data_IF_450452086814
#
_entry.id   IF_450452086814
#
_cell.length_a   1.000
_cell.length_b   1.000
_cell.length_c   1.000
_cell.angle_alpha   90.00
_cell.angle_beta   90.00
_cell.angle_gamma   90.00
#
_symmetry.space_group_name_H-M   'P 1'
#
loop_
_entity.id
_entity.type
_entity.pdbx_description
1 polymer ?
#
# COMPACT_ATOMS: atom_id res chain seq x y z
N UNK A 1 -28.55 4.41 -27.43
CA UNK A 1 -27.67 4.31 -25.94
C UNK A 1 -26.18 4.49 -26.41
N UNK A 2 -25.55 5.14 -25.56
CA UNK A 2 -23.82 5.92 -25.81
C UNK A 2 -23.66 4.42 -24.93
N UNK A 3 -22.49 3.87 -25.65
CA UNK A 3 -21.51 2.57 -24.95
C UNK A 3 -20.94 3.14 -24.11
N UNK A 4 -20.58 2.47 -22.95
CA UNK A 4 -19.47 2.77 -21.83
C UNK A 4 -17.89 2.67 -22.89
N UNK A 5 -17.44 3.02 -21.71
CA UNK A 5 -15.92 2.72 -22.26
C UNK A 5 -15.86 1.16 -22.24
N UNK A 6 -15.06 0.77 -22.72
CA UNK A 6 -14.70 -0.61 -22.34
C UNK A 6 -13.57 -1.00 -21.69
N UNK A 7 -12.52 -0.21 -21.51
CA UNK A 7 -11.36 -0.34 -20.56
C UNK A 7 -11.91 -0.22 -19.15
N UNK A 8 -12.73 1.29 -19.32
CA UNK A 8 -13.20 2.14 -17.94
C UNK A 8 -13.84 0.38 -17.15
N UNK A 9 -14.75 -0.27 -18.13
CA UNK A 9 -15.92 -0.82 -17.43
C UNK A 9 -14.83 -2.16 -17.13
N UNK A 10 -14.00 -2.45 -17.84
CA UNK A 10 -12.40 -3.65 -17.33
C UNK A 10 -12.35 -3.20 -16.00
N UNK A 11 -11.70 -1.91 -15.76
CA UNK A 11 -11.61 -1.65 -14.46
C UNK A 11 -12.43 -1.42 -13.50
N UNK A 12 -13.57 -1.18 -13.82
CA UNK A 12 -14.64 -0.98 -12.94
C UNK A 12 -14.66 -2.61 -12.11
N UNK A 13 -14.73 -3.39 -13.00
CA UNK A 13 -15.08 -5.40 -12.81
C UNK A 13 -13.72 -5.21 -12.41
N UNK A 14 -12.36 -5.61 -12.36
CA UNK A 14 -11.13 -5.71 -11.37
C UNK A 14 -11.91 -5.19 -10.22
N UNK A 15 -11.80 -3.63 -10.24
CA UNK A 15 -11.91 -3.73 -8.60
C UNK A 15 -13.25 -3.60 -7.83
N UNK A 16 -14.42 -4.20 -8.62
CA UNK A 16 -15.24 -5.12 -8.00
C UNK A 16 -15.19 -6.32 -7.59
N UNK A 17 -14.37 -6.95 -8.57
CA UNK A 17 -13.82 -8.18 -7.84
C UNK A 17 -12.98 -8.41 -7.05
N UNK A 18 -12.01 -7.06 -6.49
CA UNK A 18 -11.17 -7.11 -5.36
C UNK A 18 -12.23 -6.84 -4.05
N UNK A 19 -12.76 -5.66 -4.03
CA UNK A 19 -13.95 -5.79 -3.64
C UNK A 19 -14.78 -6.52 -2.59
N UNK A 20 -15.24 -7.21 -3.45
CA UNK A 20 -16.04 -9.00 -3.33
C UNK A 20 -14.89 -9.49 -2.56
N UNK A 21 -14.34 -9.40 -2.65
CA UNK A 21 -12.66 -10.52 -1.85
C UNK A 21 -12.95 -10.19 -0.63
N UNK A 22 -12.81 -8.66 -0.66
CA UNK A 22 -12.31 -7.72 0.84
C UNK A 22 -13.79 -7.92 1.86
N UNK A 23 -14.99 -7.87 1.16
CA UNK A 23 -16.39 -7.83 1.78
C UNK A 23 -16.48 -9.43 2.21
N UNK A 24 -16.32 -10.26 1.85
CA UNK A 24 -16.50 -11.60 1.93
C UNK A 24 -15.56 -12.20 3.24
N UNK A 25 -14.30 -11.73 3.31
CA UNK A 25 -13.54 -11.99 4.51
C UNK A 25 -14.08 -11.13 5.43
N UNK A 26 -14.16 -9.78 5.50
CA UNK A 26 -14.86 -9.25 6.35
C UNK A 26 -15.90 -9.61 7.16
N UNK A 27 -17.05 -10.47 6.20
CA UNK A 27 -17.55 -11.23 6.82
C UNK A 27 -17.72 -11.88 7.17
N UNK A 28 -16.78 -12.92 7.08
CA UNK A 28 -15.91 -13.87 7.94
C UNK A 28 -15.38 -13.65 9.01
N UNK A 29 -14.66 -12.42 9.32
CA UNK A 29 -14.16 -12.04 10.38
C UNK A 29 -15.48 -11.79 11.01
N UNK A 30 -16.71 -11.41 10.90
CA UNK A 30 -17.37 -10.62 11.68
C UNK A 30 -18.00 -11.12 13.13
N UNK A 31 -17.37 -11.92 13.42
CA UNK A 31 -17.58 -12.22 15.15
C UNK A 31 -16.40 -12.26 15.52
N UNK A 32 -15.32 -12.01 15.26
CA UNK A 32 -13.85 -12.41 16.13
C UNK A 32 -13.09 -10.51 16.08
N UNK A 33 -14.37 -9.27 16.09
CA UNK A 33 -13.11 -7.90 15.87
C UNK A 33 -14.40 -6.75 16.22
N UNK A 34 -13.71 -5.96 16.83
CA UNK A 34 -14.36 -4.74 17.21
C UNK A 34 -13.22 -3.66 16.99
N UNK A 35 -13.72 -3.09 15.32
CA UNK A 35 -12.60 -2.22 15.17
C UNK A 35 -12.05 -2.39 13.21
N UNK A 36 -11.23 -1.82 12.87
CA UNK A 36 -11.15 -1.67 11.31
C UNK A 36 -10.25 -3.32 11.33
N UNK A 37 -9.87 -4.07 9.94
CA UNK A 37 -9.52 -4.92 9.60
C UNK A 37 -8.43 -4.42 8.52
N UNK A 38 -7.66 -5.18 7.92
CA UNK A 38 -6.82 -5.62 6.31
C UNK A 38 -8.18 -5.11 5.15
N UNK A 39 -9.14 -5.90 5.51
CA UNK A 39 -9.89 -5.70 4.57
C UNK A 39 -10.74 -4.83 4.66
N UNK A 40 -11.59 -4.19 5.61
CA UNK A 40 -11.94 -3.28 5.71
C UNK A 40 -11.73 -1.94 5.13
N UNK A 41 -10.02 -1.82 5.74
CA UNK A 41 -9.53 -0.76 4.91
C UNK A 41 -8.92 -0.94 3.30
N UNK A 42 -8.54 -1.75 3.29
CA UNK A 42 -8.57 -2.22 1.81
C UNK A 42 -10.02 -2.14 1.34
N UNK A 43 -11.00 -2.43 1.67
CA UNK A 43 -12.25 -1.92 0.71
C UNK A 43 -12.51 -0.35 1.09
N UNK A 44 -11.90 -0.17 1.78
CA UNK A 44 -12.15 1.37 1.73
C UNK A 44 -11.97 2.06 0.59
N UNK A 45 -9.73 1.90 0.01
CA UNK A 45 -9.19 2.18 -0.20
C UNK A 45 -9.67 2.06 -1.85
N UNK A 46 -10.49 1.10 -1.82
CA UNK A 46 -10.78 0.43 -3.48
C UNK A 46 -11.71 1.29 -3.90
N UNK A 47 -12.55 2.39 -2.97
CA UNK A 47 -13.77 2.84 -3.00
C UNK A 47 -13.47 4.18 -3.93
N UNK A 48 -12.58 4.87 -3.86
CA UNK A 48 -12.57 5.92 -4.21
C UNK A 48 -11.74 5.61 -5.89
N UNK A 49 -11.16 4.99 -6.25
CA UNK A 49 -10.84 4.51 -7.65
C UNK A 49 -12.19 4.10 -8.40
N UNK A 50 -12.89 3.39 -7.53
CA UNK A 50 -14.29 2.99 -8.06
C UNK A 50 -15.56 4.32 -8.29
N UNK A 51 -15.75 5.12 -7.55
CA UNK A 51 -16.68 6.26 -7.32
C UNK A 51 -15.36 7.22 -8.76
N UNK A 52 -14.37 7.00 -8.72
CA UNK A 52 -14.35 8.14 -9.38
C UNK A 52 -14.58 7.69 -11.29
N UNK A 53 -14.17 6.35 -11.46
CA UNK A 53 -14.50 6.08 -12.82
C UNK A 53 -15.68 5.72 -13.18
N UNK A 54 -16.87 5.55 -12.21
CA UNK A 54 -18.15 5.47 -12.17
C UNK A 54 -18.43 6.94 -12.51
N UNK A 55 -18.47 7.72 -11.81
CA UNK A 55 -18.59 9.12 -12.30
C UNK A 55 -18.33 9.55 -13.57
N UNK A 56 -16.70 9.48 -13.94
CA UNK A 56 -16.18 9.90 -15.19
C UNK A 56 -16.88 9.49 -16.17
N UNK A 57 -17.40 7.61 -16.27
CA UNK A 57 -18.11 7.12 -16.98
C UNK A 57 -19.77 7.72 -17.05
N UNK A 58 -20.40 7.74 -15.98
CA UNK A 58 -21.25 8.75 -16.68
C UNK A 58 -21.55 9.91 -16.50
N UNK A 59 -20.49 10.79 -16.14
CA UNK A 59 -20.45 11.90 -16.95
C UNK A 59 -20.03 12.37 -18.60
N UNK A 60 -19.34 10.98 -19.18
CA UNK A 60 -18.71 11.04 -20.55
C UNK A 60 -20.30 10.80 -21.05
N UNK A 61 -20.65 9.71 -21.02
CA UNK A 61 -22.29 9.36 -21.58
C UNK A 61 -23.05 10.49 -21.38
N UNK A 62 -22.94 11.49 -20.29
CA UNK A 62 -23.75 12.70 -20.68
C UNK A 62 -23.21 14.13 -21.39
N UNK A 63 -22.16 13.64 -22.14
CA UNK A 63 -21.34 14.68 -22.54
C UNK A 63 -21.02 16.14 -21.53
N UNK A 64 -20.74 15.65 -20.87
CA UNK A 64 -20.06 16.52 -19.79
C UNK A 64 -21.28 17.81 -19.34
N UNK A 65 -22.82 17.22 -19.78
CA UNK A 65 -23.53 18.21 -18.89
C UNK A 65 -23.69 18.67 -18.02
N UNK A 66 -23.36 20.20 -17.45
CA UNK A 66 -23.85 20.31 -16.15
C UNK A 66 -22.46 20.84 -16.00
N UNK A 67 -21.74 20.41 -16.02
CA UNK A 67 -20.22 20.61 -15.67
C UNK A 67 -19.97 21.84 -15.91
N UNK A 68 -20.04 22.49 -16.59
CA UNK A 68 -19.92 24.06 -16.93
C UNK A 68 -20.31 24.87 -16.09
N UNK A 69 -21.83 24.73 -16.24
CA UNK A 69 -22.58 25.46 -14.60
C UNK A 69 -22.35 25.37 -13.47
N UNK A 70 -22.00 24.09 -13.26
CA UNK A 70 -21.07 23.80 -12.03
C UNK A 70 -19.98 24.70 -11.63
N UNK A 71 -19.39 24.40 -12.58
CA UNK A 71 -17.82 25.33 -11.90
C UNK A 71 -18.21 27.26 -12.04
N UNK A 72 -19.14 27.27 -13.13
CA UNK A 72 -19.67 28.56 -12.82
C UNK A 72 -20.27 29.04 -11.69
N UNK A 73 -21.06 28.60 -11.27
CA UNK A 73 -21.89 28.54 -9.89
C UNK A 73 -20.73 28.55 -8.93
N UNK A 74 -20.28 27.59 -8.22
CA UNK A 74 -19.19 28.11 -6.97
C UNK A 74 -18.07 29.07 -7.71
N UNK A 75 -17.11 29.22 -8.32
CA UNK A 75 -16.11 29.95 -9.19
C UNK A 75 -17.32 32.00 -8.97
N UNK A 76 -17.94 31.78 -8.86
CA UNK A 76 -19.02 33.36 -9.22
C UNK A 76 -19.21 33.15 -7.90
N UNK A 77 -19.43 32.35 -6.73
CA UNK A 77 -19.78 33.30 -5.69
C UNK A 77 -18.27 33.49 -4.61
N UNK A 78 -17.31 33.14 -4.99
CA UNK A 78 -16.22 33.78 -3.89
C UNK A 78 -15.77 34.09 -3.02
N UNK A 79 -16.49 32.87 -2.04
CA UNK A 79 -16.82 33.57 -0.32
C UNK A 79 -15.35 33.13 -0.05
N UNK A 80 -14.29 32.02 -0.32
CA UNK A 80 -13.61 31.57 0.41
C UNK A 80 -12.09 32.35 -0.08
N UNK A 81 -12.43 33.24 -1.20
CA UNK A 81 -11.04 33.69 -1.76
C UNK A 81 -10.44 34.94 -0.76
N UNK A 82 -10.55 35.02 0.23
CA UNK A 82 -10.28 36.27 1.22
C UNK A 82 -8.68 36.25 1.78
N UNK A 83 -7.64 34.99 1.11
CA UNK A 83 -6.88 34.64 1.26
C UNK A 83 -5.40 35.01 0.26
N UNK A 84 -6.23 35.25 -1.09
CA UNK A 84 -5.47 35.45 -2.34
C UNK A 84 -5.32 37.35 -2.39
N UNK A 85 -4.68 37.75 -1.21
CA UNK A 85 -3.93 39.05 -1.49
C UNK A 85 -2.71 38.68 -1.90
N UNK A 86 -2.58 38.58 -3.65
CA UNK A 86 -1.85 38.79 -4.27
C UNK A 86 -1.83 40.73 -4.18
N UNK A 87 -0.54 41.42 -3.51
CA UNK A 87 -0.50 42.81 -3.43
C UNK A 87 -0.57 43.57 -4.87
N UNK A 88 -0.21 42.40 -5.46
CA UNK A 88 -0.21 42.71 -6.94
C UNK A 88 -0.78 42.16 -8.23
N UNK A 89 -1.80 41.16 -7.64
CA UNK A 89 -1.77 39.92 -8.32
C UNK A 89 -3.65 40.27 -9.15
N UNK A 90 -3.78 39.58 -10.36
CA UNK A 90 -5.13 39.83 -10.52
C UNK A 90 -6.19 38.74 -10.32
N UNK A 91 -7.17 39.14 -9.50
CA UNK A 91 -8.76 38.84 -8.87
C UNK A 91 -9.57 38.18 -10.11
N UNK A 92 -9.16 37.90 -11.46
CA UNK A 92 -9.78 37.69 -12.28
C UNK A 92 -9.86 35.73 -12.08
N UNK A 93 -10.82 35.18 -12.34
CA UNK A 93 -10.98 33.99 -12.05
C UNK A 93 -10.92 33.13 -13.23
N UNK A 94 -10.69 33.55 -14.62
CA UNK A 94 -10.65 33.60 -15.81
C UNK A 94 -9.67 31.75 -16.22
N UNK A 95 -8.43 32.49 -15.35
CA UNK A 95 -7.52 31.30 -15.41
C UNK A 95 -8.11 29.75 -14.51
N UNK A 96 -8.80 30.31 -13.70
CA UNK A 96 -9.14 29.25 -12.55
C UNK A 96 -10.08 28.52 -13.19
N UNK A 97 -11.30 29.25 -14.05
CA UNK A 97 -12.65 29.01 -15.00
C UNK A 97 -11.92 27.95 -15.98
N UNK A 98 -10.94 28.34 -17.29
CA UNK A 98 -9.87 27.94 -18.02
C UNK A 98 -9.63 26.54 -17.23
N UNK A 99 -8.86 26.59 -16.30
CA UNK A 99 -7.90 25.76 -15.78
C UNK A 99 -9.31 24.36 -15.11
N UNK A 100 -10.25 24.29 -14.57
CA UNK A 100 -10.88 23.58 -14.09
C UNK A 100 -11.75 22.74 -15.79
N UNK A 101 -12.15 23.75 -16.68
CA UNK A 101 -12.59 22.98 -17.67
C UNK A 101 -11.53 22.22 -18.33
N UNK A 102 -10.35 22.29 -18.43
CA UNK A 102 -9.28 21.77 -18.68
C UNK A 102 -9.04 20.54 -18.22
N UNK A 103 -9.19 20.60 -16.86
CA UNK A 103 -9.78 19.65 -15.46
C UNK A 103 -10.45 18.00 -16.34
N UNK A 104 -11.81 18.72 -16.70
CA UNK A 104 -12.64 17.47 -16.83
C UNK A 104 -13.12 17.55 -18.50
N UNK A 105 -12.06 18.02 -19.28
CA UNK A 105 -12.14 17.51 -20.97
C UNK A 105 -10.78 17.08 -21.33
N UNK A 106 -9.56 17.77 -21.62
CA UNK A 106 -8.33 17.34 -21.40
C UNK A 106 -7.59 16.61 -20.95
N UNK A 107 -7.56 16.72 -19.45
CA UNK A 107 -6.47 16.13 -18.74
C UNK A 107 -7.75 15.09 -17.51
N UNK A 108 -8.24 14.42 -18.26
CA UNK A 108 -9.41 13.22 -17.18
C UNK A 108 -8.12 12.00 -17.50
N UNK A 109 -7.79 11.63 -18.55
CA UNK A 109 -6.78 10.30 -19.01
C UNK A 109 -6.13 10.35 -17.36
N UNK A 110 -5.14 11.88 -17.42
CA UNK A 110 -3.94 12.18 -16.56
C UNK A 110 -4.20 11.56 -15.26
N UNK A 111 -5.87 12.52 -15.20
CA UNK A 111 -6.27 12.40 -13.59
C UNK A 111 -7.05 10.70 -13.28
N UNK A 112 -7.31 10.13 -14.44
CA UNK A 112 -7.73 8.81 -13.50
C UNK A 112 -6.04 8.05 -13.64
N UNK A 113 -4.82 8.31 -14.38
CA UNK A 113 -3.92 7.51 -14.48
C UNK A 113 -3.31 8.20 -12.99
N UNK A 114 -3.23 9.26 -12.03
CA UNK A 114 -3.18 9.56 -10.73
C UNK A 114 -4.13 8.59 -9.92
N UNK A 115 -4.83 8.57 -10.09
CA UNK A 115 -6.44 8.03 -9.34
C UNK A 115 -5.64 6.51 -8.96
N UNK A 116 -5.43 5.73 -10.34
CA UNK A 116 -5.02 4.59 -9.75
C UNK A 116 -3.50 4.41 -9.15
N UNK A 117 -2.42 5.19 -9.75
CA UNK A 117 -1.11 5.32 -9.12
C UNK A 117 -1.73 5.11 -7.53
N UNK A 118 -2.59 6.25 -6.86
CA UNK A 118 -2.38 6.28 -5.69
C UNK A 118 -2.75 5.15 -5.05
N UNK A 119 -4.13 4.96 -5.72
CA UNK A 119 -4.40 3.57 -5.69
C UNK A 119 -3.60 2.44 -5.35
N UNK A 120 -2.88 1.86 -5.95
CA UNK A 120 -1.69 1.06 -5.78
C UNK A 120 -1.08 1.14 -4.80
N UNK A 121 -0.32 2.31 -3.84
CA UNK A 121 0.26 2.46 -2.89
C UNK A 121 -0.55 2.24 -1.55
N UNK A 122 -1.64 2.67 -2.01
CA UNK A 122 -2.70 3.33 -0.57
C UNK A 122 -2.88 1.56 -0.19
N UNK A 123 -3.18 0.51 -1.13
CA UNK A 123 -3.23 -0.60 -0.97
C UNK A 123 -2.54 -1.52 -0.75
N UNK A 124 -1.39 -1.25 -1.00
CA UNK A 124 0.58 -1.61 -0.69
C UNK A 124 0.27 -1.29 0.58
N UNK A 125 0.23 0.09 1.30
CA UNK A 125 0.20 0.35 2.44
C UNK A 125 -0.30 -0.35 3.62
N UNK A 126 -1.98 -0.33 2.99
CA UNK A 126 -2.72 -0.98 3.94
C UNK A 126 -2.36 -2.58 4.39
N UNK A 127 -1.45 -2.85 3.19
CA UNK A 127 -1.22 -4.32 3.41
C UNK A 127 0.25 -4.58 4.25
N UNK A 128 0.95 -3.68 4.08
CA UNK A 128 2.30 -3.51 4.62
C UNK A 128 2.10 -3.50 6.05
N UNK A 129 1.31 -2.53 6.37
CA UNK A 129 0.36 -1.59 8.09
C UNK A 129 0.25 -3.09 8.65
N UNK A 130 -0.73 -3.86 8.06
CA UNK A 130 -1.16 -4.56 9.13
C UNK A 130 -0.35 -5.88 8.88
N UNK A 131 0.55 -6.50 7.86
CA UNK A 131 1.03 -7.90 8.08
C UNK A 131 2.45 -7.21 8.83
N UNK A 132 2.97 -6.00 8.60
CA UNK A 132 4.01 -5.71 9.83
C UNK A 132 3.23 -5.66 11.56
N UNK A 133 2.04 -5.07 11.44
CA UNK A 133 1.89 -5.70 12.74
C UNK A 133 1.55 -6.86 13.49
N UNK A 134 1.71 -7.83 12.33
CA UNK A 134 1.28 -9.07 12.49
C UNK A 134 2.90 -9.89 13.35
N UNK A 135 4.17 -8.82 12.85
CA UNK A 135 5.66 -9.68 13.12
C UNK A 135 5.50 -10.05 14.30
N UNK A 136 5.90 -9.18 15.50
CA UNK A 136 6.57 -9.20 16.50
C UNK A 136 5.86 -10.77 17.41
N UNK A 137 3.67 -11.01 16.75
CA UNK A 137 3.88 -12.83 17.13
C UNK A 137 4.04 -13.46 16.39
N UNK A 138 3.94 -13.63 15.18
CA UNK A 138 4.88 -14.83 14.16
C UNK A 138 6.17 -14.79 15.00
N UNK A 139 7.03 -13.64 15.49
CA UNK A 139 8.26 -13.72 15.77
C UNK A 139 8.43 -14.34 17.26
N UNK A 140 7.36 -14.42 17.97
CA UNK A 140 7.09 -14.79 19.29
C UNK A 140 7.26 -16.40 18.94
N UNK A 141 6.14 -16.84 18.28
CA UNK A 141 5.60 -18.16 18.10
C UNK A 141 6.40 -18.55 17.31
N UNK A 142 7.45 -18.15 16.37
CA UNK A 142 8.27 -19.00 15.57
C UNK A 142 9.75 -18.25 16.16
N UNK A 143 10.37 -18.95 17.47
CA UNK A 143 11.68 -18.21 18.07
C UNK A 143 12.62 -18.78 17.34
N UNK A 144 13.35 -18.00 17.06
CA UNK A 144 14.38 -18.24 16.08
C UNK A 144 15.95 -18.86 16.86
N UNK A 145 16.20 -20.12 16.41
CA UNK A 145 16.96 -20.17 17.36
C UNK A 145 18.68 -19.69 17.03
N UNK A 146 18.83 -18.33 17.35
CA UNK A 146 19.63 -17.42 16.30
C UNK A 146 20.96 -17.75 17.39
N UNK A 147 21.69 -17.93 16.44
CA UNK A 147 23.04 -17.25 17.12
C UNK A 147 23.56 -16.20 17.06
N UNK A 148 22.66 -14.91 16.82
CA UNK A 148 22.67 -13.65 17.40
C UNK A 148 22.66 -13.49 18.57
N UNK A 149 21.21 -14.01 19.39
CA UNK A 149 20.71 -13.99 20.59
C UNK A 149 21.52 -14.63 21.53
N UNK A 150 22.09 -16.15 20.94
CA UNK A 150 23.20 -16.60 21.71
C UNK A 150 24.91 -15.76 22.16
N UNK A 151 25.00 -14.91 20.93
CA UNK A 151 26.51 -14.28 21.11
C UNK A 151 25.90 -12.92 21.91
N UNK A 152 25.02 -12.50 22.05
CA UNK A 152 24.17 -11.13 22.27
C UNK A 152 24.08 -11.87 23.72
N UNK A 153 23.70 -12.65 24.71
CA UNK A 153 23.74 -13.17 25.92
C UNK A 153 24.78 -13.56 26.33
N UNK A 154 25.97 -14.13 25.64
CA UNK A 154 27.56 -14.19 25.84
C UNK A 154 27.97 -12.93 26.13
N UNK A 155 27.53 -12.64 25.47
CA UNK A 155 28.15 -10.52 25.63
C UNK A 155 27.70 -9.55 26.24
N UNK A 156 26.84 -10.11 26.96
CA UNK A 156 25.52 -9.87 28.15
C UNK A 156 26.27 -10.37 29.79
N UNK A 157 26.57 -11.81 29.29
CA UNK A 157 27.57 -11.73 30.74
C UNK A 157 29.05 -11.81 30.61
N UNK A 158 29.53 -11.71 29.74
CA UNK A 158 31.11 -10.94 30.28
C UNK A 158 30.66 -9.43 30.60
N UNK A 159 30.04 -8.43 29.91
CA UNK A 159 29.57 -7.69 30.84
C UNK A 159 29.54 -7.18 32.26
N UNK A 160 28.32 -8.06 32.68
CA UNK A 160 27.99 -8.38 33.70
C UNK A 160 29.18 -8.73 34.69
N UNK A 161 30.47 -9.20 34.04
CA UNK A 161 31.55 -9.68 34.73
C UNK A 161 32.46 -9.23 35.26
N UNK A 162 32.72 -7.97 33.63
CA UNK A 162 33.18 -6.82 34.27
C UNK A 162 33.12 -5.41 34.56
N UNK A 163 32.32 -5.44 35.17
CA UNK A 163 31.29 -4.51 36.04
C UNK A 163 31.57 -4.86 37.62
N UNK A 164 31.25 -6.31 37.76
CA UNK A 164 31.75 -7.07 39.09
C UNK A 164 33.23 -7.15 39.51
N UNK A 165 34.16 -7.14 38.15
CA UNK A 165 35.60 -6.84 38.74
C UNK A 165 36.08 -5.36 38.55
N UNK A 166 34.98 -4.61 38.53
CA UNK A 166 35.39 -3.40 38.61
C UNK A 166 36.08 -3.04 37.19
N UNK A 167 36.36 -3.12 36.46
CA UNK A 167 36.79 -2.89 35.15
C UNK A 167 35.61 -1.94 34.28
N UNK A 168 35.71 -1.06 34.23
CA UNK A 168 34.70 -0.22 34.21
C UNK A 168 34.48 0.47 32.70
N UNK A 169 36.00 0.70 32.81
CA UNK A 169 36.73 1.04 30.92
C UNK A 169 36.22 0.33 30.12
N UNK A 170 36.61 -1.20 30.54
CA UNK A 170 36.13 -2.23 29.17
C UNK A 170 34.96 -2.26 29.40
N UNK A 171 34.24 -2.54 30.65
CA UNK A 171 32.72 -2.84 30.71
C UNK A 171 31.66 -1.47 29.26
N UNK A 172 32.38 -0.32 29.49
CA UNK A 172 31.95 0.80 28.86
C UNK A 172 32.44 0.39 27.03
N UNK A 173 33.23 0.61 26.91
CA UNK A 173 33.75 -0.56 25.70
C UNK A 173 32.82 -1.16 24.75
N UNK A 174 32.77 -2.07 25.82
CA UNK A 174 31.76 -3.40 25.35
C UNK A 174 30.02 -2.83 25.10
N UNK A 175 29.57 -2.28 25.95
CA UNK A 175 28.35 -1.31 26.17
C UNK A 175 28.17 -0.70 24.87
N UNK A 176 28.98 -0.18 24.15
CA UNK A 176 28.93 0.46 23.01
C UNK A 176 28.86 -0.08 22.01
N UNK A 177 29.46 -1.58 22.17
CA UNK A 177 29.90 -2.61 20.80
C UNK A 177 27.92 -2.95 20.99
N UNK A 178 27.75 -3.75 22.24
CA UNK A 178 26.64 -3.72 22.00
C UNK A 178 25.16 -3.11 21.31
N UNK A 179 25.16 -2.06 21.85
CA UNK A 179 24.64 -0.79 21.39
C UNK A 179 24.47 -0.52 20.11
N UNK A 180 25.83 -0.72 19.33
CA UNK A 180 26.34 -0.78 18.13
C UNK A 180 25.51 -1.74 17.14
N UNK A 181 25.76 -3.39 17.86
CA UNK A 181 25.09 -3.93 17.14
C UNK A 181 24.04 -4.35 17.64
N UNK A 182 22.97 -4.01 18.61
CA UNK A 182 21.89 -4.55 18.50
C UNK A 182 20.96 -3.30 18.65
N UNK A 183 21.27 -1.84 17.66
CA UNK A 183 20.53 -0.63 16.69
C UNK A 183 19.94 -1.68 15.57
N UNK A 184 19.05 -2.09 15.63
CA UNK A 184 18.20 -3.24 14.79
C UNK A 184 17.13 -2.14 14.07
N UNK A 185 16.94 -1.09 13.75
CA UNK A 185 15.85 -0.53 12.42
C UNK A 185 15.75 -2.12 11.63
N UNK A 186 14.58 -2.85 11.72
CA UNK A 186 14.33 -3.47 11.08
C UNK A 186 13.02 -3.24 9.82
N UNK A 187 13.22 -3.27 8.70
CA UNK A 187 12.36 -2.85 7.83
C UNK A 187 11.02 -3.40 7.43
N UNK A 188 10.62 -2.62 6.88
CA UNK A 188 8.89 -3.32 6.91
C UNK A 188 9.24 -4.41 5.97
N UNK A 189 9.76 -4.28 4.65
CA UNK A 189 10.84 -5.63 3.75
C UNK A 189 10.94 -6.69 4.55
N UNK A 190 11.90 -6.53 5.49
CA UNK A 190 12.59 -7.26 6.37
C UNK A 190 11.81 -8.00 7.14
N UNK A 191 10.70 -7.61 7.75
CA UNK A 191 9.36 -7.82 8.59
C UNK A 191 8.55 -8.87 7.88
N UNK A 192 7.79 -8.55 6.08
CA UNK A 192 6.96 -9.24 5.83
C UNK A 192 7.95 -10.52 4.66
N UNK A 193 9.32 -10.64 4.71
CA UNK A 193 10.12 -11.54 4.47
C UNK A 193 9.97 -12.58 5.46
N UNK A 194 10.37 -12.00 6.24
CA UNK A 194 10.47 -13.07 7.77
C UNK A 194 8.99 -13.58 7.82
N UNK A 195 7.71 -12.98 8.18
CA UNK A 195 6.37 -13.71 7.71
C UNK A 195 6.23 -14.94 6.57
N UNK A 196 6.46 -14.37 5.18
CA UNK A 196 6.42 -14.83 3.99
C UNK A 196 7.38 -16.34 4.08
N UNK A 197 8.03 -16.50 5.34
CA UNK A 197 8.84 -17.56 5.44
C UNK A 197 8.56 -18.31 6.73
N UNK A 198 7.38 -18.18 7.64
CA UNK A 198 6.99 -18.80 8.73
C UNK A 198 5.58 -19.19 8.64
N UNK A 199 4.81 -18.28 7.47
CA UNK A 199 3.55 -18.84 7.86
C UNK A 199 3.04 -19.97 6.97
N UNK A 200 2.20 -21.16 6.77
CA UNK A 200 1.59 -21.87 6.06
C UNK A 200 0.28 -21.25 5.38
N UNK A 201 0.81 -22.00 3.88
CA UNK A 201 -0.20 -21.20 3.07
C UNK A 201 -1.28 -22.54 2.33
N UNK A 202 -2.74 -22.13 2.65
CA UNK A 202 -4.14 -22.53 2.43
C UNK A 202 -4.60 -22.12 1.29
N UNK A 203 -4.78 -20.63 1.42
CA UNK A 203 -4.73 -20.29 -0.34
C UNK A 203 -4.05 -20.14 -1.04
N UNK A 204 -2.75 -19.89 -0.96
CA UNK A 204 -1.62 -20.15 -2.13
C UNK A 204 -0.71 -21.06 -1.92
N UNK A 205 -1.27 -22.60 -1.95
CA UNK A 205 -0.67 -23.44 -1.91
C UNK A 205 -0.28 -24.20 -3.10
N UNK A 206 -0.95 -23.40 -4.24
CA UNK A 206 -0.43 -23.34 -5.28
C UNK A 206 0.83 -23.03 -5.75
N UNK A 207 2.34 -23.39 -5.80
CA UNK A 207 3.70 -23.05 -5.54
C UNK A 207 3.73 -21.51 -6.53
N UNK A 208 3.43 -21.52 -8.23
CA UNK A 208 3.07 -20.78 -8.95
C UNK A 208 2.70 -19.42 -8.19
N UNK A 209 0.96 -19.56 -8.07
CA UNK A 209 0.46 -18.34 -7.56
C UNK A 209 1.04 -18.12 -6.42
N UNK A 210 1.90 -18.64 -5.80
CA UNK A 210 2.24 -18.46 -4.48
C UNK A 210 3.24 -17.29 -4.67
N UNK A 211 4.39 -18.03 -5.60
CA UNK A 211 5.71 -16.88 -6.02
C UNK A 211 4.84 -15.57 -7.06
N UNK A 212 3.74 -15.75 -7.53
CA UNK A 212 3.62 -14.11 -8.20
C UNK A 212 2.85 -13.61 -7.19
N UNK A 213 2.55 -14.08 -5.88
CA UNK A 213 2.27 -13.09 -4.76
C UNK A 213 3.61 -12.80 -4.43
N UNK A 214 4.12 -13.72 -4.14
CA UNK A 214 5.01 -12.67 -3.65
C UNK A 214 6.22 -12.38 -4.18
N UNK A 215 6.42 -12.11 -5.97
CA UNK A 215 6.84 -11.35 -7.00
C UNK A 215 6.18 -9.82 -6.84
N UNK A 216 4.98 -9.87 -6.71
CA UNK A 216 4.01 -8.83 -6.22
C UNK A 216 4.50 -7.95 -5.59
N UNK A 217 4.32 -8.31 -4.61
CA UNK A 217 4.76 -7.88 -3.00
C UNK A 217 5.92 -7.33 -3.05
N UNK A 218 7.60 -7.87 -3.52
CA UNK A 218 8.53 -7.65 -3.81
C UNK A 218 8.90 -6.18 -4.83
N UNK A 219 7.82 -6.27 -5.97
CA UNK A 219 7.63 -5.50 -6.75
C UNK A 219 6.45 -4.03 -6.33
N UNK A 220 6.29 -4.22 -5.45
CA UNK A 220 5.01 -2.96 -4.90
C UNK A 220 5.88 -2.60 -3.77
N UNK A 221 6.84 -2.59 -3.34
CA UNK A 221 8.16 -1.83 -2.79
C UNK A 221 8.84 -0.72 -3.73
N UNK A 222 9.35 -0.90 -4.67
CA UNK A 222 10.21 0.09 -5.38
C UNK A 222 9.45 0.79 -6.27
N UNK A 223 7.58 0.38 -6.24
CA UNK A 223 6.67 0.99 -6.83
C UNK A 223 6.16 2.71 -6.40
N UNK A 224 6.49 1.91 -4.65
CA UNK A 224 5.22 2.84 -3.67
C UNK A 224 6.69 4.03 -3.71
N UNK A 225 8.06 3.57 -3.44
CA UNK A 225 8.75 4.77 -3.74
C UNK A 225 9.24 5.08 -4.56
N UNK A 226 8.91 4.77 -5.73
CA UNK A 226 8.97 5.90 -7.06
C UNK A 226 8.06 6.82 -7.14
N UNK A 227 6.60 6.63 -6.72
CA UNK A 227 5.40 7.75 -6.54
C UNK A 227 5.43 8.44 -5.54
N UNK A 228 6.80 8.06 -3.96
CA UNK A 228 6.75 9.17 -2.88
C UNK A 228 7.70 9.88 -3.47
N UNK A 229 8.52 9.65 -4.87
CA UNK A 229 9.38 10.47 -5.32
C UNK A 229 8.97 11.24 -6.51
N UNK A 230 7.74 11.73 -6.48
CA UNK A 230 6.75 12.51 -7.63
C UNK A 230 6.61 11.94 -8.52
N UNK A 231 6.49 10.57 -8.71
CA UNK A 231 6.39 9.38 -9.76
C UNK A 231 7.23 8.89 -10.65
N UNK A 232 8.68 9.07 -10.17
CA UNK A 232 9.77 8.61 -11.11
C UNK A 232 10.38 7.99 -10.61
N UNK A 233 11.07 6.89 -11.01
CA UNK A 233 11.67 6.03 -10.33
C UNK A 233 13.25 6.67 -10.69
N UNK A 234 13.92 6.95 -8.94
CA UNK A 234 15.17 7.07 -9.29
C UNK A 234 16.31 6.16 -8.63
N UNK A 235 15.61 4.71 -8.39
CA UNK A 235 16.40 3.66 -7.64
C UNK A 235 18.04 3.67 -8.31
N UNK A 236 18.17 4.16 -9.67
CA UNK A 236 19.57 3.56 -10.42
C UNK A 236 19.26 2.32 -11.13
N UNK A 237 17.86 1.46 -11.03
CA UNK A 237 17.51 -0.08 -11.25
C UNK A 237 16.36 0.23 -11.94
N UNK A 238 16.37 -0.47 -13.01
CA UNK A 238 15.07 -1.06 -13.43
C UNK A 238 13.96 -2.36 -12.90
N UNK A 239 13.29 -2.34 -12.81
CA UNK A 239 12.32 -3.25 -12.49
C UNK A 239 11.24 -3.52 -13.53
N UNK A 240 10.76 -5.07 -13.22
CA UNK A 240 9.43 -5.48 -14.42
C UNK A 240 9.09 -6.68 -13.37
N UNK A 241 7.84 -6.64 -13.41
CA UNK A 241 6.55 -7.77 -12.74
C UNK A 241 5.72 -8.00 -14.34
N UNK A 242 6.09 -9.78 -14.59
CA UNK A 242 5.30 -10.34 -15.68
C UNK A 242 4.05 -10.76 -14.12
N UNK A 243 2.61 -10.60 -14.58
CA UNK A 243 1.63 -11.62 -13.83
C UNK A 243 0.11 -11.29 -14.46
N UNK A 244 -0.52 -12.12 -14.07
CA UNK A 244 -2.09 -12.06 -14.62
C UNK A 244 -1.87 -11.74 -15.80
N UNK A 245 -1.32 -12.06 -17.03
CA UNK A 245 -1.18 -11.75 -18.36
C UNK A 245 -0.95 -10.21 -19.09
N UNK A 246 -0.14 -9.59 -17.99
CA UNK A 246 0.26 -8.42 -17.86
C UNK A 246 1.67 -7.89 -17.42
N UNK A 247 2.28 -7.19 -17.98
CA UNK A 247 3.25 -6.29 -17.92
C UNK A 247 3.68 -5.28 -17.17
N UNK A 248 4.10 -4.93 -16.00
CA UNK A 248 4.51 -3.63 -15.24
C UNK A 248 5.72 -2.95 -15.04
N UNK A 249 6.37 -1.92 -16.02
CA UNK A 249 7.17 -1.73 -16.32
C UNK A 249 7.84 -0.14 -15.36
N UNK A 250 9.24 -0.69 -14.42
CA UNK A 250 9.24 0.56 -13.62
C UNK A 250 10.75 1.10 -14.08
N UNK A 251 11.20 1.75 -15.00
CA UNK A 251 12.06 1.55 -15.76
C UNK A 251 13.10 2.84 -14.79
N UNK A 252 14.38 2.87 -14.57
CA UNK A 252 14.93 4.52 -14.31
C UNK A 252 14.80 5.48 -14.91
N UNK A 253 14.78 6.70 -13.74
CA UNK A 253 14.16 7.94 -14.41
C UNK A 253 13.43 8.04 -14.90
N UNK A 254 12.42 6.81 -15.19
CA UNK A 254 10.48 6.75 -15.39
C UNK A 254 9.65 6.59 -14.83
N UNK A 255 8.45 6.64 -14.94
CA UNK A 255 7.23 6.85 -14.35
C UNK A 255 6.91 5.63 -14.90
N UNK A 256 5.86 4.64 -13.87
CA UNK A 256 5.23 3.55 -14.25
C UNK A 256 4.54 3.24 -15.39
N UNK A 257 4.61 1.83 -16.23
CA UNK A 257 3.99 1.86 -17.32
C UNK A 257 3.41 0.37 -16.84
N UNK A 258 1.79 0.59 -17.71
CA UNK A 258 0.98 -0.23 -17.48
C UNK A 258 0.84 -1.20 -18.41
N UNK A 259 1.09 -2.27 -19.06
CA UNK A 259 0.47 -2.41 -20.21
C UNK A 259 -1.13 -2.91 -19.72
N UNK A 260 -1.83 -3.21 -18.96
CA UNK A 260 -2.96 -3.29 -18.72
C UNK A 260 -3.50 -2.67 -17.29
N UNK A 261 -4.02 -1.77 -16.84
CA UNK A 261 -4.71 -1.56 -15.78
C UNK A 261 -5.34 -2.65 -15.02
N UNK A 262 -6.62 -2.73 -15.81
CA UNK A 262 -7.51 -3.94 -14.99
C UNK A 262 -7.40 -4.99 -14.57
N UNK A 263 -6.04 -6.07 -15.60
CA UNK A 263 -5.21 -6.46 -14.78
C UNK A 263 -4.42 -6.81 -13.72
N UNK A 264 -3.24 -5.56 -13.88
CA UNK A 264 -2.77 -5.18 -12.46
C UNK A 264 -3.67 -4.89 -11.09
N UNK A 265 -4.88 -4.03 -11.33
CA UNK A 265 -5.58 -3.87 -10.54
C UNK A 265 -6.13 -5.31 -9.82
N UNK A 266 -6.38 -6.42 -11.20
CA UNK A 266 -6.82 -7.72 -10.73
C UNK A 266 -6.03 -8.34 -9.66
N UNK A 267 -4.73 -8.31 -10.14
CA UNK A 267 -3.65 -9.25 -9.43
C UNK A 267 -3.48 -8.48 -7.98
N UNK A 268 -3.94 -7.55 -7.76
CA UNK A 268 -3.95 -6.99 -6.09
C UNK A 268 -4.87 -8.43 -5.09
N UNK A 269 -5.44 -8.94 -5.76
CA UNK A 269 -6.43 -10.40 -5.25
C UNK A 269 -5.32 -11.34 -4.08
N UNK A 270 -4.23 -10.93 -4.90
CA UNK A 270 -3.01 -11.93 -4.51
C UNK A 270 -2.37 -10.89 -2.87
N UNK A 271 -2.47 -9.89 -2.56
CA UNK A 271 -1.98 -9.27 -1.12
C UNK A 271 -3.62 -9.69 -0.66
N UNK A 272 -4.63 -9.78 -0.47
CA UNK A 272 -6.01 -9.91 -0.21
C UNK A 272 -5.97 -11.72 0.19
N UNK A 273 -5.21 -12.88 -0.78
CA UNK A 273 -5.42 -13.85 -0.56
C UNK A 273 -4.13 -14.51 0.02
N UNK A 274 -2.92 -13.44 0.14
CA UNK A 274 -1.78 -14.04 1.25
C UNK A 274 -2.25 -13.29 2.33
N UNK A 275 -2.81 -12.04 2.85
CA UNK A 275 -3.50 -11.84 3.94
C UNK A 275 -4.49 -12.54 4.65
N UNK A 276 -5.38 -13.23 4.01
CA UNK A 276 -5.95 -14.02 4.19
C UNK A 276 -5.50 -15.38 4.47
N UNK A 277 -4.19 -16.06 4.44
CA UNK A 277 -3.52 -17.07 4.86
C UNK A 277 -2.82 -16.44 6.33
N UNK A 278 -1.99 -15.19 6.11
CA UNK A 278 -1.68 -15.10 7.79
C UNK A 278 -2.74 -14.80 8.34
N UNK A 279 -3.99 -14.22 8.01
CA UNK A 279 -4.95 -14.42 8.83
C UNK A 279 -5.54 -15.91 9.91
N UNK A 280 -5.52 -16.87 9.00
CA UNK A 280 -6.05 -18.24 9.48
C UNK A 280 -4.71 -18.73 10.26
N UNK A 281 -3.21 -18.55 9.56
CA UNK A 281 -2.35 -18.65 10.53
C UNK A 281 -2.48 -17.77 11.73
N UNK A 282 -2.87 -16.66 11.95
CA UNK A 282 -2.85 -15.97 13.10
C UNK A 282 -4.11 -16.85 13.81
N UNK A 283 -5.06 -17.11 13.94
CA UNK A 283 -5.93 -17.43 14.27
C UNK A 283 -5.73 -18.72 15.32
N UNK A 284 -5.25 -19.51 14.63
CA UNK A 284 -4.97 -21.49 14.87
C UNK A 284 -3.61 -21.26 15.71
N UNK A 285 -2.59 -20.17 15.54
CA UNK A 285 -0.76 -20.62 16.03
C UNK A 285 -0.70 -19.08 17.00
N UNK A 286 -1.12 -17.78 16.94
CA UNK A 286 -1.70 -16.60 17.78
C UNK A 286 -1.88 -16.31 19.05
N UNK A 287 -1.53 -16.61 19.90
CA UNK A 287 -2.16 -16.18 21.64
C UNK A 287 -3.33 -14.78 21.91
N UNK A 288 -2.38 -13.78 20.67
CA UNK A 288 -2.90 -12.56 21.04
C UNK A 288 -3.51 -12.09 19.41
N UNK A 289 -4.35 -13.27 19.03
CA UNK A 289 -4.55 -13.43 17.74
C UNK A 289 -5.76 -11.61 17.98
N UNK A 290 -6.71 -11.75 18.44
CA UNK A 290 -7.76 -10.76 18.65
C UNK A 290 -7.16 -9.25 18.48
N UNK A 291 -5.80 -9.02 18.91
CA UNK A 291 -5.29 -7.51 19.19
C UNK A 291 -4.42 -7.41 18.07
N UNK A 292 -4.01 -7.92 16.82
CA UNK A 292 -3.73 -8.39 15.59
C UNK A 292 -4.62 -7.60 14.61
N UNK A 293 -5.65 -8.51 14.99
CA UNK A 293 -6.57 -8.20 13.34
C UNK A 293 -7.37 -7.20 13.94
N UNK A 294 -7.90 -6.44 14.75
CA UNK A 294 -8.49 -5.41 15.05
C UNK A 294 -7.51 -4.15 15.27
N UNK A 295 -7.86 -3.01 14.96
CA UNK A 295 -7.44 -1.28 14.87
C UNK A 295 -7.45 -1.09 16.20
#
# INVERSE_FOLDING_TARGET
>A
MKKFDDNNIDRLQALASLKRRCLHWEYMAKGMMLGSTFFSDLSDEIDIPLLFIMNDELTNSNNRSGISKLIESFVSENKYYNYIELRNGDNNTNLLLEDLRNCFVSDADDLLHRVLTRFFINAFSVFEYWVCKTYESVKLANPTDSKRLKKLEKRLCIYVGLINEDKLEEAEKLKDLIFKDTNSYISSREKIDFIISKISYTGLSDDNIKKDAIDLIHFLFPLRNTIHNIGVNKSGKDFKLEINDTVVYLKNDSAPKYEHYAKFIDSLHLLIDFYSDLFMYAGDNLSDFNKIVTG
#
